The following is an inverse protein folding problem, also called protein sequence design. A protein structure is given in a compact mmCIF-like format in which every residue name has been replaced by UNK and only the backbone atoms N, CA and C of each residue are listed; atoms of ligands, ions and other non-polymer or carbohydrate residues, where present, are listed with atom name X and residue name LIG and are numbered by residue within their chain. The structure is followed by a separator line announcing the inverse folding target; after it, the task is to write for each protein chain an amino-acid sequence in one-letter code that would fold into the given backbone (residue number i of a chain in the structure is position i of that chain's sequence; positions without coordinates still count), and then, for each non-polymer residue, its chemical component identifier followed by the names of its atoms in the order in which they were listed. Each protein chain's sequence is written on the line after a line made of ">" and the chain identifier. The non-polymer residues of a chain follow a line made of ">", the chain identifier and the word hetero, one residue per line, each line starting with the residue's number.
data_IF_159100828400
#
_entry.id   IF_159100828400
#
_cell.length_a   1.000
_cell.length_b   1.000
_cell.length_c   1.000
_cell.angle_alpha   90.00
_cell.angle_beta   90.00
_cell.angle_gamma   90.00
#
_symmetry.space_group_name_H-M   'P 1'
#
loop_
_entity.id
_entity.type
_entity.pdbx_description
1 polymer ?
#
# COMPACT_ATOMS: atom_id res chain seq x y z
N UNK A 1 4.16 0.22 16.35
CA UNK A 1 2.65 0.89 16.57
C UNK A 1 2.74 2.48 17.14
N UNK A 2 2.11 3.28 16.58
CA UNK A 2 1.77 4.81 16.77
C UNK A 2 1.59 5.01 18.23
N UNK A 3 2.21 5.89 18.69
CA UNK A 3 2.17 6.47 20.56
C UNK A 3 1.66 7.48 20.94
N UNK A 4 0.96 7.63 21.79
CA UNK A 4 0.00 8.89 21.88
C UNK A 4 -0.93 9.39 20.47
N UNK A 5 -1.03 8.74 19.93
CA UNK A 5 -1.60 8.70 18.68
C UNK A 5 -3.41 9.13 18.74
N UNK A 6 -3.93 10.21 18.89
CA UNK A 6 -5.51 10.59 18.64
C UNK A 6 -5.86 10.13 17.78
N UNK A 7 -6.97 9.03 17.87
CA UNK A 7 -7.48 8.30 16.79
C UNK A 7 -8.55 9.33 15.82
N UNK A 8 -8.23 9.37 14.64
CA UNK A 8 -8.97 10.53 13.74
C UNK A 8 -9.86 9.87 13.80
N UNK A 9 -11.14 11.13 13.15
CA UNK A 9 -12.40 10.77 12.87
C UNK A 9 -12.37 10.49 12.00
N UNK A 10 -13.23 9.80 11.30
CA UNK A 10 -12.99 9.16 9.75
C UNK A 10 -13.69 9.99 8.48
N UNK A 11 -14.62 10.85 9.11
CA UNK A 11 -15.61 11.97 8.55
C UNK A 11 -14.76 13.31 8.60
N UNK A 12 -13.94 13.62 8.86
CA UNK A 12 -13.25 14.97 8.98
C UNK A 12 -11.50 14.21 8.48
N UNK A 13 -11.71 13.39 7.52
CA UNK A 13 -9.85 13.15 7.01
C UNK A 13 -10.42 13.50 5.75
N UNK A 14 -9.68 14.55 4.88
CA UNK A 14 -9.39 14.97 3.62
C UNK A 14 -8.80 13.95 3.00
N UNK A 15 -9.26 13.04 1.51
CA UNK A 15 -8.76 12.57 1.04
C UNK A 15 -7.28 13.61 0.07
N UNK A 16 -6.47 12.64 -0.04
CA UNK A 16 -5.18 12.70 -1.06
C UNK A 16 -5.38 12.99 -2.39
N UNK A 17 -5.15 14.07 -2.85
CA UNK A 17 -5.20 14.62 -4.14
C UNK A 17 -4.41 13.68 -5.41
N UNK A 18 -5.03 13.00 -6.52
CA UNK A 18 -4.24 12.02 -6.91
C UNK A 18 -4.07 10.51 -6.70
N UNK A 19 -4.43 10.30 -5.01
CA UNK A 19 -4.34 8.93 -4.73
C UNK A 19 -5.96 8.25 -4.48
N UNK A 20 -5.46 6.96 -4.65
CA UNK A 20 -7.13 6.51 -5.15
C UNK A 20 -6.80 4.69 -4.58
N UNK A 21 -8.04 4.20 -4.07
CA UNK A 21 -7.66 2.97 -3.07
C UNK A 21 -9.29 2.47 -3.01
N UNK A 22 -8.90 1.07 -3.76
CA UNK A 22 -9.55 0.02 -3.83
C UNK A 22 -9.15 -1.09 -2.63
N UNK A 23 -10.12 -1.24 -2.19
CA UNK A 23 -10.76 -2.90 -1.54
C UNK A 23 -11.60 -4.09 -2.08
N UNK A 24 -10.86 -5.23 -1.93
CA UNK A 24 -12.07 -6.37 -2.21
C UNK A 24 -12.05 -7.24 -1.28
N UNK A 25 -13.10 -8.17 -1.10
CA UNK A 25 -12.94 -9.63 -0.55
C UNK A 25 -12.37 -10.71 -1.48
N UNK A 26 -11.35 -10.64 -1.67
CA UNK A 26 -10.55 -11.84 -2.87
C UNK A 26 -10.58 -13.41 -2.13
N UNK A 27 -11.25 -13.74 -1.17
CA UNK A 27 -11.15 -14.94 -0.70
C UNK A 27 -9.99 -15.33 -0.09
N UNK A 28 -8.82 -14.77 0.08
CA UNK A 28 -7.53 -15.49 0.62
C UNK A 28 -7.98 -15.34 2.03
N UNK A 29 -8.85 -14.70 2.61
CA UNK A 29 -8.96 -14.71 4.53
C UNK A 29 -10.55 -14.80 3.97
N UNK A 30 -10.98 -15.72 5.30
CA UNK A 30 -12.45 -15.55 5.53
C UNK A 30 -13.14 -15.12 5.06
N UNK A 31 -14.48 -15.43 4.76
CA UNK A 31 -15.22 -14.96 4.19
C UNK A 31 -16.04 -13.66 5.15
N UNK A 32 -16.30 -12.68 3.93
CA UNK A 32 -16.81 -10.74 4.74
C UNK A 32 -15.59 -10.54 5.20
N UNK A 33 -14.64 -10.78 4.90
CA UNK A 33 -12.93 -9.71 4.92
C UNK A 33 -12.37 -9.05 3.90
N UNK A 34 -12.81 -7.72 3.47
CA UNK A 34 -11.85 -7.07 3.10
C UNK A 34 -10.22 -8.05 2.78
N UNK A 35 -9.50 -7.86 2.17
CA UNK A 35 -8.15 -9.03 2.08
C UNK A 35 -7.20 -8.40 0.80
N UNK A 36 -7.85 -7.72 0.28
CA UNK A 36 -7.08 -7.01 -1.21
C UNK A 36 -7.39 -5.59 -0.87
N UNK A 37 -5.95 -4.45 -1.23
CA UNK A 37 -5.99 -3.38 -1.50
C UNK A 37 -5.02 -3.19 -2.64
N UNK A 38 -5.69 -2.28 -3.05
CA UNK A 38 -5.01 -1.83 -4.38
C UNK A 38 -4.61 -0.32 -3.92
N UNK A 39 -3.78 0.27 -4.34
CA UNK A 39 -3.60 1.62 -4.38
C UNK A 39 -3.03 2.42 -5.62
N UNK A 40 -3.68 3.10 -6.36
CA UNK A 40 -3.35 3.67 -7.75
C UNK A 40 -3.13 5.24 -7.45
N UNK A 41 -2.07 5.74 -7.96
CA UNK A 41 -0.94 6.67 -8.04
C UNK A 41 -1.70 7.54 -9.44
N UNK A 42 -1.83 8.90 -9.07
CA UNK A 42 -2.00 10.11 -10.49
C UNK A 42 -1.17 9.63 -11.60
N UNK A 43 -0.97 9.67 -12.81
CA UNK A 43 0.04 9.85 -13.35
C UNK A 43 1.21 10.94 -13.29
N UNK A 44 2.50 10.62 -13.22
CA UNK A 44 3.24 11.37 -13.22
C UNK A 44 3.73 11.41 -11.30
N UNK A 45 3.16 10.58 -10.70
CA UNK A 45 3.68 10.47 -9.42
C UNK A 45 4.84 10.41 -9.59
N UNK A 46 5.76 10.16 -8.19
CA UNK A 46 7.28 10.44 -8.19
C UNK A 46 6.89 9.38 -6.80
N UNK A 47 7.84 8.07 -7.06
CA UNK A 47 7.33 6.72 -5.99
C UNK A 47 8.87 6.59 -5.58
N UNK A 48 8.96 6.28 -3.72
CA UNK A 48 10.35 6.23 -3.59
C UNK A 48 9.48 4.33 -2.48
N UNK A 49 10.58 3.31 -2.12
CA UNK A 49 10.69 2.68 -1.61
C UNK A 49 11.53 2.05 -0.68
N UNK A 50 11.73 1.86 0.11
CA UNK A 50 12.59 0.87 1.18
C UNK A 50 12.33 -0.71 1.58
N UNK A 51 12.81 -1.46 1.49
CA UNK A 51 12.53 -2.86 1.40
C UNK A 51 13.22 -3.38 2.84
N UNK A 52 13.26 -4.65 3.16
CA UNK A 52 13.46 -5.34 4.47
C UNK A 52 14.90 -6.00 3.86
N UNK A 53 15.63 -5.91 4.83
CA UNK A 53 17.10 -6.08 4.97
C UNK A 53 17.32 -7.84 5.01
N UNK A 54 16.01 -8.26 5.57
CA UNK A 54 16.53 -9.90 5.97
C UNK A 54 16.62 -10.80 4.43
N UNK A 55 17.29 -11.62 4.57
CA UNK A 55 17.82 -12.17 3.80
C UNK A 55 16.60 -13.54 3.37
N UNK A 56 15.70 -13.84 4.15
CA UNK A 56 14.64 -14.15 3.91
C UNK A 56 13.29 -13.65 3.25
N UNK A 57 13.23 -12.57 2.55
CA UNK A 57 13.09 -11.84 1.95
C UNK A 57 11.45 -12.50 1.15
N UNK A 58 10.27 -12.03 0.92
CA UNK A 58 9.04 -12.62 0.18
C UNK A 58 9.38 -12.26 -1.00
N UNK A 59 8.97 -12.99 -2.03
CA UNK A 59 8.51 -12.90 -3.91
C UNK A 59 8.42 -11.65 -3.78
N UNK A 60 6.93 -10.70 -3.65
CA UNK A 60 7.00 -9.74 -3.85
C UNK A 60 8.15 -8.52 -3.65
N UNK A 61 8.79 -8.45 -2.08
CA UNK A 61 9.42 -7.50 -2.48
C UNK A 61 10.61 -7.34 -3.49
N UNK A 62 11.16 -8.81 -3.76
CA UNK A 62 11.72 -8.82 -5.41
C UNK A 62 10.93 -8.09 -6.38
N UNK A 63 10.41 -8.12 -6.66
CA UNK A 63 9.04 -7.57 -7.93
C UNK A 63 9.21 -6.09 -7.35
N UNK A 64 8.88 -5.60 -6.62
CA UNK A 64 8.42 -4.20 -6.23
C UNK A 64 9.92 -3.59 -6.21
N UNK A 65 11.09 -4.21 -5.79
CA UNK A 65 12.52 -3.68 -6.37
C UNK A 65 12.68 -3.26 -7.40
N UNK A 66 12.44 -4.56 -8.37
CA UNK A 66 12.20 -4.72 -9.77
C UNK A 66 11.96 -3.28 -10.66
N UNK A 67 10.44 -3.13 -10.11
CA UNK A 67 9.86 -2.06 -10.55
C UNK A 67 10.32 -1.17 -10.61
N UNK A 68 10.87 -0.75 -8.91
CA UNK A 68 11.14 0.68 -8.80
C UNK A 68 12.72 1.23 -9.62
N UNK A 69 13.70 0.33 -9.42
CA UNK A 69 14.58 0.75 -9.86
C UNK A 69 14.46 0.44 -11.68
N UNK A 70 13.44 0.02 -11.97
CA UNK A 70 12.78 0.20 -13.62
C UNK A 70 12.00 1.90 -13.89
N UNK A 71 12.09 2.51 -12.46
CA UNK A 71 11.01 3.45 -12.70
C UNK A 71 9.43 3.54 -13.48
N UNK A 72 9.34 2.08 -12.91
CA UNK A 72 7.55 1.68 -12.56
C UNK A 72 7.22 1.38 -11.56
N UNK A 73 7.54 2.45 -10.52
CA UNK A 73 6.87 2.65 -9.31
C UNK A 73 5.53 3.14 -9.75
#
# INVERSE_FOLDING_TARGET
>A
MPVNLSTPVAALLLPVAGVFLGTAEAGIKSAGRKDLLVIRLEEGATVAGVFTTNRFCAAPVTVAKLHLDAGKG
#
